data_IF_711921298244
#
_entry.id   IF_711921298244
#
_cell.length_a   1.000
_cell.length_b   1.000
_cell.length_c   1.000
_cell.angle_alpha   90.00
_cell.angle_beta   90.00
_cell.angle_gamma   90.00
#
_symmetry.space_group_name_H-M   'P 1'
#
loop_
_entity.id
_entity.type
_entity.pdbx_description
1 polymer ?
#
# COMPACT_ATOMS: atom_id res chain seq x y z
N UNK A 1 3.66 8.99 -7.70
CA UNK A 1 2.00 9.34 -6.63
C UNK A 1 1.15 8.66 -7.63
N UNK A 2 0.53 9.74 -8.23
CA UNK A 2 -0.77 9.23 -9.35
C UNK A 2 -0.87 8.28 -10.26
N UNK A 3 0.57 7.93 -10.64
CA UNK A 3 0.28 6.76 -11.37
C UNK A 3 0.04 5.52 -10.61
N UNK A 4 0.07 5.45 -9.56
CA UNK A 4 -0.30 4.14 -8.31
C UNK A 4 -1.48 4.84 -7.79
N UNK A 5 -2.27 5.80 -8.05
CA UNK A 5 -3.02 5.99 -6.94
C UNK A 5 -4.35 6.07 -7.61
N UNK A 6 -5.52 5.42 -7.28
CA UNK A 6 -6.40 5.65 -8.54
C UNK A 6 -7.55 4.37 -8.63
N UNK A 7 -8.80 4.16 -9.54
CA UNK A 7 -8.99 2.95 -10.31
C UNK A 7 -8.05 2.56 -11.22
N UNK A 8 -8.27 1.31 -11.61
CA UNK A 8 -7.41 0.65 -12.94
C UNK A 8 -8.04 2.11 -14.06
N UNK A 9 -9.22 2.18 -14.34
CA UNK A 9 -9.25 3.48 -15.20
C UNK A 9 -9.10 4.31 -15.55
N UNK A 10 -9.24 5.30 -13.64
CA UNK A 10 -9.11 6.54 -13.43
C UNK A 10 -7.96 6.97 -12.60
N UNK A 11 -6.97 7.64 -13.26
CA UNK A 11 -5.82 8.10 -12.27
C UNK A 11 -6.94 9.43 -11.64
N UNK A 12 -5.71 9.34 -10.09
CA UNK A 12 -6.18 10.24 -8.99
C UNK A 12 -5.24 10.61 -8.57
N UNK A 13 -5.26 12.08 -8.24
CA UNK A 13 -4.20 12.32 -6.72
C UNK A 13 -5.01 11.86 -5.37
N UNK A 14 -3.94 12.18 -4.14
CA UNK A 14 -4.13 11.77 -3.33
C UNK A 14 -5.22 13.04 -2.46
N UNK A 15 -6.23 12.86 -1.63
CA UNK A 15 -6.87 13.75 -1.38
C UNK A 15 -5.85 14.71 -0.33
N UNK A 16 -4.86 14.46 0.02
CA UNK A 16 -3.99 15.51 1.19
C UNK A 16 -2.76 15.76 -0.28
N UNK A 17 -2.37 16.75 0.58
CA UNK A 17 -0.98 17.33 -0.60
C UNK A 17 0.45 16.67 -0.44
N UNK A 18 0.23 15.22 -0.70
CA UNK A 18 1.29 14.52 -0.04
C UNK A 18 3.23 14.88 0.27
N UNK A 19 3.16 15.77 -1.39
CA UNK A 19 4.60 16.40 -1.70
C UNK A 19 4.61 17.30 -0.96
N UNK A 20 3.41 18.43 -0.19
CA UNK A 20 3.79 19.50 0.35
C UNK A 20 4.19 18.59 1.75
N UNK A 21 3.69 17.89 2.33
CA UNK A 21 3.58 17.07 4.01
C UNK A 21 4.85 16.68 3.95
N UNK A 22 5.18 15.52 3.16
CA UNK A 22 6.94 15.36 2.80
C UNK A 22 7.65 16.02 2.47
N UNK A 23 7.83 16.81 1.33
CA UNK A 23 8.76 18.04 1.83
C UNK A 23 9.03 18.68 3.34
N UNK A 24 7.85 18.90 4.31
CA UNK A 24 8.18 19.94 5.42
C UNK A 24 8.12 18.43 6.66
N UNK A 25 8.35 17.56 6.11
CA UNK A 25 8.42 16.37 7.59
C UNK A 25 10.33 16.63 7.25
N UNK A 26 10.83 16.31 5.73
CA UNK A 26 12.07 16.46 5.85
C UNK A 26 13.02 17.56 5.92
N UNK A 27 11.98 18.49 5.72
CA UNK A 27 12.40 20.30 5.77
C UNK A 27 12.95 20.47 7.94
N UNK A 28 11.94 19.66 8.54
CA UNK A 28 11.85 19.31 10.20
C UNK A 28 12.72 18.71 10.25
N UNK A 29 12.87 17.65 9.90
CA UNK A 29 14.11 16.44 10.41
C UNK A 29 15.17 16.78 10.00
N UNK A 30 15.57 17.46 9.09
CA UNK A 30 16.77 18.40 8.73
C UNK A 30 17.48 19.19 9.66
N UNK A 31 16.42 20.60 9.81
CA UNK A 31 16.52 21.61 10.47
C UNK A 31 16.91 20.67 11.69
N UNK A 32 15.87 19.71 12.49
CA UNK A 32 16.14 19.31 14.25
C UNK A 32 17.79 18.99 13.73
N UNK A 33 18.44 17.54 12.70
CA UNK A 33 19.64 17.00 12.75
C UNK A 33 20.82 18.31 12.59
N UNK A 34 20.32 19.33 12.39
CA UNK A 34 21.54 20.41 11.82
C UNK A 34 21.28 21.64 13.13
N UNK A 35 20.56 21.64 13.81
CA UNK A 35 20.87 22.11 15.42
C UNK A 35 21.31 21.13 16.36
N UNK A 36 21.14 19.70 16.05
CA UNK A 36 21.46 18.67 16.73
C UNK A 36 23.48 18.34 16.73
N UNK A 37 23.66 18.99 15.50
CA UNK A 37 24.89 18.74 14.81
C UNK A 37 25.74 20.02 15.39
N UNK A 38 25.15 21.26 15.24
CA UNK A 38 25.60 22.74 15.80
C UNK A 38 25.67 22.62 17.18
N UNK A 39 24.99 21.99 18.13
CA UNK A 39 25.23 21.85 19.58
C UNK A 39 26.38 20.88 19.99
N UNK A 40 26.76 20.15 18.99
CA UNK A 40 28.03 19.25 18.55
C UNK A 40 29.24 20.54 18.45
N UNK A 41 29.09 20.38 17.35
CA UNK A 41 30.38 21.00 16.95
C UNK A 41 30.71 23.32 16.80
N UNK A 42 29.57 23.26 17.10
CA UNK A 42 29.16 24.96 17.11
C UNK A 42 28.96 25.17 15.50
N UNK A 43 28.95 24.60 15.06
CA UNK A 43 28.96 24.69 13.16
C UNK A 43 27.29 24.62 12.70
N UNK A 44 26.65 25.12 12.06
CA UNK A 44 25.74 25.26 11.21
C UNK A 44 25.70 24.31 10.15
N UNK A 45 24.44 24.24 9.64
CA UNK A 45 24.50 23.44 8.53
C UNK A 45 23.50 24.08 7.54
N UNK A 46 23.61 24.03 6.04
CA UNK A 46 22.50 24.39 5.25
C UNK A 46 21.78 23.21 4.91
N UNK A 47 20.59 23.07 4.99
CA UNK A 47 19.61 22.65 4.33
C UNK A 47 18.67 22.86 3.26
N UNK A 48 18.92 21.62 2.57
CA UNK A 48 18.57 21.99 0.93
C UNK A 48 16.93 20.56 0.80
N UNK A 49 16.06 20.77 0.81
CA UNK A 49 15.24 19.93 0.53
C UNK A 49 14.36 20.13 -0.72
N UNK A 50 14.13 18.92 -1.67
CA UNK A 50 13.52 18.57 -2.58
C UNK A 50 11.76 18.35 -2.53
N UNK A 51 10.69 19.01 -2.95
CA UNK A 51 10.01 18.18 -2.78
C UNK A 51 9.53 17.40 -3.86
N UNK A 52 10.15 16.91 -4.55
CA UNK A 52 10.26 16.01 -5.54
C UNK A 52 11.07 14.83 -4.86
N UNK A 53 12.33 14.74 -4.70
CA UNK A 53 12.56 13.95 -4.12
C UNK A 53 11.97 13.39 -2.37
N UNK A 54 11.11 14.31 -1.94
CA UNK A 54 10.45 13.33 -0.95
C UNK A 54 9.15 13.21 -1.26
N UNK A 55 8.78 13.45 -2.45
CA UNK A 55 7.36 12.63 -2.97
C UNK A 55 7.96 11.79 -3.83
N UNK A 56 9.29 11.24 -4.02
CA UNK A 56 9.51 9.80 -4.77
C UNK A 56 10.07 9.12 -3.60
N UNK A 57 10.92 9.52 -2.28
CA UNK A 57 11.04 8.60 -1.24
C UNK A 57 9.52 8.04 -0.99
N UNK A 58 8.46 8.69 -0.50
CA UNK A 58 7.25 7.97 -0.62
C UNK A 58 6.22 7.48 -1.18
N UNK A 59 6.83 6.91 -2.23
CA UNK A 59 6.53 5.70 -3.54
C UNK A 59 7.01 3.91 -2.76
N UNK A 60 8.17 4.40 -2.06
CA UNK A 60 8.19 3.28 -1.32
C UNK A 60 8.28 1.45 -2.39
N UNK A 61 7.90 0.91 -1.52
CA UNK A 61 7.46 -0.29 -2.28
C UNK A 61 6.92 -0.51 -3.88
N UNK A 62 6.43 0.76 -4.12
CA UNK A 62 5.89 0.84 -6.02
C UNK A 62 7.38 1.77 -6.85
N UNK A 63 7.87 2.59 -6.02
CA UNK A 63 9.11 2.56 -6.79
C UNK A 63 10.18 1.65 -7.01
N UNK A 64 10.56 0.68 -5.87
CA UNK A 64 11.34 -0.54 -5.99
C UNK A 64 10.50 -1.56 -7.07
N UNK A 65 9.62 -1.92 -7.19
CA UNK A 65 9.14 -3.00 -8.04
C UNK A 65 9.49 -2.70 -9.55
N UNK A 66 9.11 -1.06 -9.80
CA UNK A 66 9.56 -0.77 -10.69
C UNK A 66 11.30 -0.81 -11.15
N UNK A 67 12.06 -0.22 -10.31
CA UNK A 67 13.18 -0.58 -10.23
C UNK A 67 14.26 -1.90 -10.21
N UNK A 68 13.79 -3.21 -9.64
CA UNK A 68 14.31 -4.07 -9.80
C UNK A 68 13.69 -5.48 -10.27
N UNK A 69 12.06 -5.00 -10.49
CA UNK A 69 11.19 -6.10 -11.39
C UNK A 69 10.54 -5.82 -12.57
N UNK A 70 11.33 -4.29 -13.07
CA UNK A 70 10.99 -3.77 -14.62
C UNK A 70 9.36 -3.24 -14.74
N UNK A 71 8.37 -3.34 -13.53
CA UNK A 71 7.00 -3.85 -13.92
C UNK A 71 6.60 -2.51 -12.74
N UNK A 72 5.55 -1.83 -13.01
CA UNK A 72 4.79 -0.62 -12.50
C UNK A 72 3.44 -1.54 -11.72
N UNK A 73 3.90 -0.79 -10.44
CA UNK A 73 2.72 -1.18 -9.42
C UNK A 73 0.81 -0.75 -10.14
N UNK A 74 0.15 -1.46 -10.83
CA UNK A 74 -0.99 -0.88 -11.09
C UNK A 74 -1.71 -0.32 -9.84
N UNK A 75 -2.54 0.68 -10.80
CA UNK A 75 -3.66 1.17 -9.99
C UNK A 75 -4.91 -0.30 -9.43
N UNK A 76 -5.39 -0.01 -7.73
CA UNK A 76 -5.80 -0.99 -7.34
C UNK A 76 -7.43 -0.57 -7.26
N UNK A 77 -7.59 0.48 -6.69
CA UNK A 77 -8.49 1.32 -6.39
C UNK A 77 -8.19 1.09 -4.60
N UNK A 78 -9.08 0.69 -3.67
CA UNK A 78 -9.07 0.14 -2.32
C UNK A 78 -8.17 -1.12 -2.24
N UNK A 79 -7.84 -1.97 -3.60
CA UNK A 79 -7.26 -3.25 -3.39
C UNK A 79 -5.86 -3.30 -3.10
N UNK A 80 -5.08 -4.09 -2.53
CA UNK A 80 -3.55 -4.18 -2.31
C UNK A 80 -2.81 -5.20 -3.94
N UNK A 81 -1.93 -4.64 -4.31
CA UNK A 81 -1.27 -5.12 -5.45
C UNK A 81 -1.03 -6.37 -5.69
N UNK A 82 -0.41 -6.95 -4.12
CA UNK A 82 0.34 -8.30 -4.11
C UNK A 82 -0.23 -8.86 -2.84
N UNK A 83 -1.50 -8.96 -2.31
CA UNK A 83 -1.85 -9.44 -1.27
C UNK A 83 -3.40 -9.37 -1.03
N UNK A 84 -4.02 -10.76 -0.92
CA UNK A 84 -4.83 -10.96 -1.50
C UNK A 84 -5.65 -11.94 0.01
N UNK A 85 -7.12 -11.52 0.20
CA UNK A 85 -8.13 -10.32 0.19
C UNK A 85 -7.49 -9.38 0.96
N UNK A 86 -7.16 -8.16 0.17
CA UNK A 86 -7.04 -7.01 0.94
C UNK A 86 -7.78 -5.92 -0.06
N UNK A 87 -9.27 -5.40 -0.14
CA UNK A 87 -9.58 -5.00 -0.66
C UNK A 87 -11.07 -4.73 -0.06
N UNK A 88 -11.95 -3.83 -0.74
CA UNK A 88 -13.56 -3.85 -0.23
C UNK A 88 -14.31 -4.52 -0.85
N UNK A 89 -15.12 -5.16 -0.18
CA UNK A 89 -16.11 -6.12 -0.41
C UNK A 89 -17.73 -5.62 -0.27
N UNK A 90 -18.69 -6.27 -0.62
CA UNK A 90 -19.88 -5.23 -0.64
C UNK A 90 -20.70 -5.72 0.56
N UNK A 91 -21.31 -4.85 1.54
CA UNK A 91 -22.29 -5.69 2.30
C UNK A 91 -23.96 -5.28 1.80
N UNK A 92 -24.45 -5.99 2.83
CA UNK A 92 -26.15 -5.40 2.81
C UNK A 92 -26.67 -3.97 2.60
N UNK A 93 -25.93 -3.44 3.24
CA UNK A 93 -25.67 -1.77 3.47
C UNK A 93 -24.57 -1.13 3.16
N UNK A 94 -23.62 -1.44 2.42
CA UNK A 94 -22.60 -0.59 2.02
C UNK A 94 -20.87 -1.75 1.69
N UNK A 95 -20.53 -1.30 2.21
CA UNK A 95 -18.92 -2.09 2.21
C UNK A 95 -17.80 -2.22 3.09
N UNK A 96 -17.35 -3.28 3.15
CA UNK A 96 -15.61 -3.24 4.26
C UNK A 96 -15.12 -3.20 3.79
N UNK A 97 -14.04 -2.87 4.32
CA UNK A 97 -12.37 -3.59 3.30
C UNK A 97 -11.93 -4.64 4.85
N UNK A 98 -11.73 -5.66 4.07
CA UNK A 98 -11.05 -6.79 4.39
C UNK A 98 -9.56 -7.04 4.01
N UNK A 99 -8.43 -6.95 5.27
CA UNK A 99 -7.26 -6.98 4.43
C UNK A 99 -6.73 -8.42 5.55
N UNK A 100 -6.49 -9.66 5.06
CA UNK A 100 -5.77 -10.42 5.06
C UNK A 100 -4.07 -10.43 4.61
N UNK A 101 -3.42 -10.40 5.73
CA UNK A 101 -2.25 -10.43 5.00
C UNK A 101 -1.32 -11.94 5.06
N UNK A 102 -1.54 -12.85 5.65
CA UNK A 102 -0.93 -14.39 5.53
C UNK A 102 -2.02 -15.30 5.65
N UNK A 103 -1.50 -16.44 5.17
CA UNK A 103 -2.29 -17.65 5.11
C UNK A 103 -2.96 -17.92 6.26
N UNK A 104 -2.72 -18.05 7.62
CA UNK A 104 -3.19 -18.48 8.76
C UNK A 104 -4.38 -17.28 8.87
N UNK A 105 -4.48 -16.21 8.81
CA UNK A 105 -5.31 -15.19 8.30
C UNK A 105 -6.26 -15.56 7.59
N UNK A 106 -6.05 -15.87 6.25
CA UNK A 106 -7.03 -16.30 4.86
C UNK A 106 -7.85 -17.65 5.96
N UNK A 107 -7.07 -19.00 6.52
CA UNK A 107 -7.51 -19.66 7.00
C UNK A 107 -8.73 -19.63 8.22
N UNK A 108 -8.47 -18.44 9.01
CA UNK A 108 -9.63 -18.50 9.96
C UNK A 108 -10.55 -17.38 9.44
N UNK A 109 -10.35 -16.74 8.20
CA UNK A 109 -11.45 -15.85 7.94
C UNK A 109 -11.90 -16.71 7.00
N UNK A 110 -12.45 -17.59 6.09
CA UNK A 110 -12.81 -18.79 5.73
C UNK A 110 -13.52 -19.54 6.65
N UNK A 111 -13.25 -19.95 7.46
CA UNK A 111 -13.55 -21.30 8.57
C UNK A 111 -14.16 -20.66 9.35
N UNK A 112 -13.73 -18.97 10.29
CA UNK A 112 -14.47 -18.87 11.20
C UNK A 112 -15.15 -17.79 11.34
N UNK A 113 -15.37 -16.98 10.10
CA UNK A 113 -15.92 -15.78 9.71
C UNK A 113 -17.32 -16.16 8.77
N UNK A 114 -16.58 -16.81 7.67
CA UNK A 114 -17.52 -17.17 6.27
C UNK A 114 -18.13 -18.68 6.58
N UNK A 115 -17.61 -19.84 7.09
CA UNK A 115 -17.73 -20.69 8.33
C UNK A 115 -17.57 -21.65 6.62
N UNK A 116 -16.79 -21.30 5.95
CA UNK A 116 -16.31 -22.13 4.14
C UNK A 116 -15.35 -22.95 4.23
N UNK A 117 -15.09 -24.19 5.36
CA UNK A 117 -13.87 -24.24 5.10
C UNK A 117 -13.28 -25.55 3.91
N UNK A 118 -14.12 -25.17 3.31
CA UNK A 118 -13.58 -26.29 1.79
C UNK A 118 -12.48 -24.57 1.29
N UNK A 119 -12.96 -23.76 1.38
CA UNK A 119 -11.64 -22.65 0.43
C UNK A 119 -10.47 -22.90 1.10
N UNK A 120 -10.39 -23.25 2.65
CA UNK A 120 -9.49 -22.90 3.54
C UNK A 120 -8.13 -24.10 3.02
N UNK A 121 -9.00 -25.56 2.34
CA UNK A 121 -8.05 -26.17 1.50
C UNK A 121 -7.77 -26.10 0.03
N UNK A 122 -8.56 -25.32 -0.64
CA UNK A 122 -8.26 -24.92 -1.99
C UNK A 122 -7.03 -24.83 -2.44
N UNK A 123 -6.58 -25.60 -3.45
CA UNK A 123 -5.26 -25.45 -3.89
C UNK A 123 -5.33 -23.98 -4.75
N UNK A 124 -6.33 -23.50 -5.41
CA UNK A 124 -6.17 -22.36 -5.65
C UNK A 124 -5.71 -20.77 -4.75
N UNK A 125 -6.55 -21.43 -3.72
CA UNK A 125 -6.30 -20.32 -2.50
C UNK A 125 -5.55 -20.41 -1.17
N UNK A 126 -4.76 -21.58 -1.67
CA UNK A 126 -3.77 -22.07 -0.07
C UNK A 126 -2.90 -21.11 0.55
N UNK A 127 -2.01 -20.20 -0.82
CA UNK A 127 -0.78 -18.95 -0.37
C UNK A 127 -1.28 -18.27 -1.20
N UNK A 128 -0.96 -16.68 -0.50
CA UNK A 128 -1.01 -15.02 -0.84
C UNK A 128 -0.66 -15.24 -2.34
N UNK A 129 0.04 -15.90 -3.12
CA UNK A 129 0.38 -15.86 -4.32
C UNK A 129 -0.87 -16.81 -5.35
N UNK A 130 -1.40 -17.42 -4.94
CA UNK A 130 -2.31 -18.19 -5.48
C UNK A 130 -3.58 -17.65 -5.37
N UNK A 131 -3.64 -16.79 -4.15
CA UNK A 131 -4.81 -16.18 -4.07
C UNK A 131 -4.70 -14.58 -5.06
N UNK A 132 -3.78 -14.02 -4.79
CA UNK A 132 -3.26 -13.03 -6.04
C UNK A 132 -3.83 -13.61 -7.65
N UNK A 133 -3.23 -14.47 -7.78
CA UNK A 133 -3.17 -15.09 -9.10
C UNK A 133 -4.63 -15.53 -9.57
N UNK A 134 -5.33 -15.92 -8.61
CA UNK A 134 -6.82 -15.88 -8.72
C UNK A 134 -7.94 -15.13 -8.23
N UNK A 135 -7.61 -13.90 -8.07
CA UNK A 135 -8.11 -12.79 -7.60
C UNK A 135 -9.60 -12.50 -7.51
N UNK A 136 -9.91 -12.31 -9.09
CA UNK A 136 -11.63 -12.66 -9.89
C UNK A 136 -12.35 -13.89 -9.67
N UNK A 137 -11.54 -15.15 -9.20
CA UNK A 137 -12.08 -16.36 -9.41
C UNK A 137 -12.95 -16.76 -7.49
N UNK A 138 -12.42 -15.78 -6.76
CA UNK A 138 -13.20 -15.59 -5.38
C UNK A 138 -14.27 -14.57 -4.99
N UNK A 139 -15.40 -15.62 -4.97
CA UNK A 139 -17.09 -15.22 -4.88
C UNK A 139 -17.57 -14.21 -4.33
N UNK A 140 -16.58 -13.83 -3.45
CA UNK A 140 -16.93 -12.56 -2.97
C UNK A 140 -16.96 -11.20 -3.32
N UNK A 141 -16.36 -11.30 -4.66
CA UNK A 141 -16.12 -10.20 -5.15
C UNK A 141 -17.66 -9.58 -6.39
N UNK A 142 -18.29 -10.54 -6.23
CA UNK A 142 -19.54 -10.48 -6.58
C UNK A 142 -20.70 -10.93 -6.45
N UNK A 143 -20.99 -10.15 -4.84
CA UNK A 143 -21.92 -10.34 -4.42
C UNK A 143 -22.92 -9.32 -3.96
#
# INVERSE_FOLDING_TARGET
MISVTGTPDTPTKTGVPNADIAAALYSAMSILSALFRRERTGAGATVDVSMFDSAVEWMGYAMYTQMYAGTQVARMGLGHASITPYDAYPTSDGSILIGVQNDRGWQSLVTDVFGDPEQATNPDFLTNEQRVRNREAWGLVHG
#
